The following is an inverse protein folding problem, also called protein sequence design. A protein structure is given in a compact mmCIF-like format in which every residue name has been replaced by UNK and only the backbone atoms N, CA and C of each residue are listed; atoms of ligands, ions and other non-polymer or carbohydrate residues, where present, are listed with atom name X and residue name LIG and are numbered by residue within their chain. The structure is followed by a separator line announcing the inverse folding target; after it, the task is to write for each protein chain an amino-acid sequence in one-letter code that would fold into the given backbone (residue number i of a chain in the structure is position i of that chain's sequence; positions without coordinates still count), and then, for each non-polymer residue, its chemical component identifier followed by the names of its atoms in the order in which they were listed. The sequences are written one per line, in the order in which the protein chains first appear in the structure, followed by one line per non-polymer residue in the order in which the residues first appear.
data_IF_983404550443
#
_entry.id   IF_983404550443
#
_cell.length_a   1.000
_cell.length_b   1.000
_cell.length_c   1.000
_cell.angle_alpha   90.00
_cell.angle_beta   90.00
_cell.angle_gamma   90.00
#
_symmetry.space_group_name_H-M   'P 1'
#
loop_
_entity.id
_entity.type
_entity.pdbx_description
1 polymer ?
#
# COMPACT_ATOMS: atom_id res chain seq x y z
N UNK A 1 -6.96 -3.68 18.62
CA UNK A 1 -7.62 -4.20 17.46
C UNK A 1 -6.86 -4.07 16.36
N UNK A 2 -6.05 -5.28 15.98
CA UNK A 2 -5.31 -5.69 15.03
C UNK A 2 -5.00 -4.73 13.33
N UNK A 3 -3.49 -4.26 12.73
CA UNK A 3 -3.94 -4.10 11.36
C UNK A 3 -4.87 -4.66 10.65
N UNK A 4 -5.00 -6.16 11.07
CA UNK A 4 -5.37 -7.07 9.95
C UNK A 4 -6.60 -7.07 9.15
N UNK A 5 -7.01 -6.36 10.23
CA UNK A 5 -8.76 -5.89 9.18
C UNK A 5 -8.62 -4.61 8.46
N UNK A 6 -7.37 -3.81 8.11
CA UNK A 6 -7.67 -2.85 7.49
C UNK A 6 -7.08 -2.98 5.88
N UNK A 7 -8.58 -3.32 5.21
CA UNK A 7 -8.77 -3.40 3.65
C UNK A 7 -8.21 -2.31 2.92
N UNK A 8 -6.66 -2.68 2.61
CA UNK A 8 -5.88 -2.04 1.44
C UNK A 8 -6.07 -2.53 -0.08
N UNK A 9 -6.98 -1.62 -0.79
CA UNK A 9 -6.36 -1.97 -2.60
C UNK A 9 -5.17 -1.76 -2.94
N UNK A 10 -4.69 -3.23 -3.16
CA UNK A 10 -3.01 -2.67 -3.48
C UNK A 10 -2.95 -2.82 -5.15
N UNK A 11 -2.67 -1.70 -5.76
CA UNK A 11 -2.32 -2.03 -7.48
C UNK A 11 -0.89 -1.30 -7.93
N UNK A 12 -0.34 -1.65 -8.85
CA UNK A 12 0.70 -0.99 -9.60
C UNK A 12 0.38 0.13 -10.08
N UNK A 13 1.46 1.40 -9.83
CA UNK A 13 1.18 2.54 -10.24
C UNK A 13 1.15 2.91 -11.57
N UNK A 14 2.27 2.04 -12.08
CA UNK A 14 2.24 1.78 -13.74
C UNK A 14 1.60 0.87 -14.39
N UNK A 15 0.39 0.95 -14.79
CA UNK A 15 -0.62 0.02 -15.02
C UNK A 15 0.20 -0.89 -16.85
N UNK A 16 0.35 -1.91 -15.32
CA UNK A 16 0.93 -3.20 -16.89
C UNK A 16 -0.10 -3.53 -18.15
N UNK A 17 -1.00 -3.05 -18.67
CA UNK A 17 -2.04 -3.11 -19.32
C UNK A 17 -1.89 -4.64 -20.40
N UNK A 18 -2.69 -5.50 -20.00
CA UNK A 18 -2.23 -7.02 -20.86
C UNK A 18 -1.17 -7.74 -20.35
N UNK A 19 -0.64 -7.54 -19.59
CA UNK A 19 0.02 -8.01 -18.63
C UNK A 19 -0.51 -9.09 -18.10
N UNK A 20 -0.21 -10.58 -17.77
CA UNK A 20 -0.41 -11.59 -16.54
C UNK A 20 -0.05 -11.04 -15.58
N UNK A 21 -1.17 -11.51 -14.64
CA UNK A 21 -1.03 -11.36 -13.25
C UNK A 21 -1.22 -12.61 -12.53
N UNK A 22 -0.21 -12.51 -11.00
CA UNK A 22 -0.09 -13.86 -10.43
C UNK A 22 -0.73 -13.23 -8.55
N UNK A 23 -0.95 -14.76 -8.51
CA UNK A 23 -1.40 -14.39 -6.94
C UNK A 23 -0.25 -14.50 -6.18
N UNK A 24 -0.86 -12.95 -5.59
CA UNK A 24 0.10 -12.00 -5.07
C UNK A 24 0.31 -12.22 -3.48
N UNK A 25 0.96 -12.36 -2.31
CA UNK A 25 0.87 -11.67 -1.06
C UNK A 25 1.80 -10.91 -0.67
N UNK A 26 1.46 -9.68 0.13
CA UNK A 26 2.78 -8.20 0.42
C UNK A 26 3.24 -8.07 1.59
N UNK A 27 4.07 -7.95 1.45
CA UNK A 27 4.84 -8.04 3.03
C UNK A 27 5.45 -6.40 3.00
N UNK A 28 5.22 -6.22 4.60
CA UNK A 28 5.99 -4.90 4.88
C UNK A 28 7.17 -5.39 5.00
N UNK A 29 8.22 -3.72 5.81
CA UNK A 29 9.99 -4.05 5.54
C UNK A 29 10.20 -4.10 6.83
N UNK A 30 9.35 -4.79 7.99
CA UNK A 30 9.99 -5.43 9.20
C UNK A 30 10.56 -7.08 8.67
N UNK A 31 10.96 -7.81 9.69
CA UNK A 31 11.60 -8.77 9.97
C UNK A 31 10.32 -9.47 11.01
N UNK A 32 8.82 -8.76 11.16
CA UNK A 32 7.80 -9.48 11.95
C UNK A 32 7.04 -10.34 10.60
N UNK A 33 6.99 -11.62 11.63
CA UNK A 33 6.20 -12.89 11.04
C UNK A 33 4.58 -12.73 10.66
N UNK A 34 4.14 -11.01 11.33
CA UNK A 34 2.52 -10.49 11.29
C UNK A 34 2.82 -9.29 10.43
N UNK A 35 3.58 -8.97 9.32
CA UNK A 35 3.95 -7.73 8.45
C UNK A 35 3.53 -7.82 7.07
N UNK A 36 2.37 -8.60 7.45
CA UNK A 36 1.62 -9.42 6.05
C UNK A 36 0.18 -7.62 5.60
N UNK A 37 0.66 -6.98 4.72
CA UNK A 37 0.06 -5.64 4.30
C UNK A 37 -1.05 -6.07 3.61
N UNK A 38 -1.25 -7.20 2.51
CA UNK A 38 -2.32 -7.79 1.76
C UNK A 38 -3.07 -8.54 2.80
N UNK A 39 -4.22 -8.33 3.08
CA UNK A 39 -5.20 -9.12 4.26
C UNK A 39 -5.95 -10.49 3.13
N UNK A 40 -5.76 -10.06 2.38
CA UNK A 40 -5.74 -11.57 1.09
C UNK A 40 -5.32 -11.33 0.05
N UNK A 41 -5.15 -12.46 -0.71
CA UNK A 41 -4.24 -12.68 -2.00
C UNK A 41 -4.54 -12.00 -3.46
N UNK A 42 -3.86 -11.06 -3.63
CA UNK A 42 -3.51 -9.82 -4.60
C UNK A 42 -3.71 -10.41 -6.35
N UNK A 43 -3.67 -9.89 -7.00
CA UNK A 43 -3.60 -10.23 -8.45
C UNK A 43 -2.08 -8.96 -8.88
N UNK A 44 -0.92 -9.29 -8.93
CA UNK A 44 -0.21 -8.01 -9.48
C UNK A 44 0.50 -8.77 -10.54
N UNK A 45 0.88 -7.91 -11.69
CA UNK A 45 1.82 -8.28 -12.62
C UNK A 45 2.84 -8.78 -11.89
N UNK A 46 4.41 -8.74 -12.55
CA UNK A 46 5.85 -8.94 -12.50
C UNK A 46 5.92 -7.60 -12.17
N UNK A 47 6.97 -7.52 -11.09
CA UNK A 47 7.37 -6.18 -10.96
C UNK A 47 9.16 -6.15 -11.07
N UNK A 48 9.36 -5.20 -10.86
CA UNK A 48 10.67 -4.82 -11.13
C UNK A 48 11.40 -4.25 -10.21
N UNK A 49 12.72 -4.17 -9.66
CA UNK A 49 13.29 -3.70 -8.57
C UNK A 49 13.32 -2.04 -8.93
N UNK A 50 12.50 -1.00 -7.92
CA UNK A 50 12.07 0.29 -8.40
C UNK A 50 10.55 0.31 -8.73
N UNK A 51 9.97 -0.85 -9.14
CA UNK A 51 8.80 -0.30 -9.62
C UNK A 51 8.03 -0.28 -8.09
N UNK A 52 6.92 0.31 -8.32
CA UNK A 52 5.75 1.04 -6.96
C UNK A 52 4.41 0.12 -7.16
N UNK A 53 3.74 0.14 -5.95
CA UNK A 53 2.33 -0.30 -5.92
C UNK A 53 1.68 0.67 -5.12
N UNK A 54 0.26 1.34 -5.27
CA UNK A 54 -0.35 2.02 -4.18
C UNK A 54 -1.34 1.00 -3.42
N UNK A 55 -1.30 1.42 -1.98
CA UNK A 55 -2.64 1.25 -1.49
C UNK A 55 -3.49 1.97 -1.40
N UNK A 56 -4.44 2.23 -2.28
CA UNK A 56 -5.51 2.81 -1.99
C UNK A 56 -6.83 2.65 -0.96
N UNK A 57 -7.60 3.43 -0.75
CA UNK A 57 -8.81 3.57 0.22
C UNK A 57 -8.19 3.03 1.99
N UNK A 58 -6.51 3.41 2.08
CA UNK A 58 -6.30 3.91 3.40
C UNK A 58 -6.10 5.36 3.97
N UNK A 59 -6.96 6.24 3.71
CA UNK A 59 -7.11 7.41 4.12
C UNK A 59 -7.72 7.92 5.71
N UNK A 60 -8.70 7.15 6.03
CA UNK A 60 -8.94 7.13 7.50
C UNK A 60 -8.59 6.24 8.58
N UNK A 61 -8.42 6.97 9.55
CA UNK A 61 -7.72 6.27 10.50
C UNK A 61 -6.31 5.55 10.33
N UNK A 62 -5.68 5.52 9.41
CA UNK A 62 -4.45 4.68 9.11
C UNK A 62 -3.02 5.02 9.96
N UNK A 63 -3.45 7.08 9.58
CA UNK A 63 -1.77 7.86 10.27
C UNK A 63 -2.22 8.13 11.77
N UNK A 64 -3.59 7.93 12.10
CA UNK A 64 -3.48 8.01 13.74
C UNK A 64 -2.92 6.91 14.53
N UNK A 65 -3.32 5.06 13.90
CA UNK A 65 -2.41 4.25 14.26
C UNK A 65 -1.14 3.94 14.03
N UNK A 66 -0.77 4.57 13.19
CA UNK A 66 0.64 4.57 12.48
C UNK A 66 1.83 4.88 13.65
N UNK A 67 3.01 3.80 13.96
CA UNK A 67 4.14 3.79 14.65
C UNK A 67 5.37 3.98 14.28
N UNK A 68 6.36 4.16 14.78
CA UNK A 68 7.72 4.39 14.66
C UNK A 68 8.30 2.52 14.59
N UNK A 69 7.56 1.43 14.49
CA UNK A 69 8.16 0.18 15.32
C UNK A 69 8.83 0.03 14.51
N UNK A 70 9.95 -1.01 14.57
CA UNK A 70 11.41 -0.93 14.38
C UNK A 70 12.01 0.14 13.85
N UNK A 71 11.89 1.12 14.44
CA UNK A 71 12.60 2.42 14.07
C UNK A 71 12.74 2.53 12.56
N UNK A 72 11.42 2.05 11.91
CA UNK A 72 10.82 2.84 10.68
C UNK A 72 9.89 4.37 10.85
N UNK A 73 10.23 5.06 10.15
CA UNK A 73 9.91 6.95 10.00
C UNK A 73 8.23 7.28 9.70
N UNK A 74 7.47 7.57 10.52
CA UNK A 74 5.70 7.42 9.85
C UNK A 74 5.91 8.24 8.34
N UNK A 75 4.90 7.86 7.85
CA UNK A 75 5.15 8.22 6.42
C UNK A 75 5.12 9.89 5.78
N UNK A 76 5.40 10.32 5.08
CA UNK A 76 5.29 12.17 4.87
C UNK A 76 3.77 12.04 4.21
N UNK A 77 2.66 13.16 4.43
CA UNK A 77 2.06 13.72 4.32
C UNK A 77 1.92 14.73 3.16
N UNK A 78 1.72 14.45 1.99
CA UNK A 78 1.16 15.13 0.56
C UNK A 78 0.49 15.78 0.28
N UNK A 79 -0.35 16.93 0.68
CA UNK A 79 -1.38 17.37 0.33
C UNK A 79 -1.78 18.01 -1.35
N UNK A 80 -2.07 17.26 -2.37
CA UNK A 80 -2.07 17.00 -3.29
C UNK A 80 -3.62 17.77 -4.08
N UNK A 81 -3.22 18.91 -5.17
CA UNK A 81 -4.53 19.46 -5.66
C UNK A 81 -4.71 20.15 -6.85
N UNK A 82 -5.20 19.49 -7.62
CA UNK A 82 -5.88 19.84 -8.71
C UNK A 82 -6.39 21.21 -8.95
N UNK A 83 -5.98 22.06 -9.53
CA UNK A 83 -6.68 23.49 -9.48
C UNK A 83 -8.35 23.32 -10.60
N UNK A 84 -8.36 22.34 -11.26
CA UNK A 84 -9.80 21.91 -12.05
C UNK A 84 -10.64 21.34 -10.95
N UNK A 85 -10.40 20.87 -9.49
CA UNK A 85 -11.44 20.25 -8.54
C UNK A 85 -11.41 21.45 -7.45
N UNK A 86 -11.51 22.99 -8.11
CA UNK A 86 -11.29 24.04 -6.85
C UNK A 86 -12.37 25.02 -7.41
N UNK A 87 -13.88 24.72 -8.33
CA UNK A 87 -14.21 25.28 -8.99
C UNK A 87 -15.46 24.61 -9.50
#
# INVERSE_FOLDING_TARGET
MGLYDLYAKIVPVEEAKGAPVYPSTVWGATCDGTDRVSPETVLLPELAIGEWVVFEETGAYSLSIASDFNGFELPHVHGIVNGRDWW
#
